data_IF_648180727960
#
_entry.id   IF_648180727960
#
_cell.length_a   1.000
_cell.length_b   1.000
_cell.length_c   1.000
_cell.angle_alpha   90.00
_cell.angle_beta   90.00
_cell.angle_gamma   90.00
#
_symmetry.space_group_name_H-M   'P 1'
#
loop_
_entity.id
_entity.type
_entity.pdbx_description
1 polymer ?
#
# COMPACT_ATOMS: atom_id res chain seq x y z
N UNK A 1 -5.54 0.77 14.62
CA UNK A 1 -4.53 1.74 13.21
C UNK A 1 -3.09 1.42 13.83
N UNK A 2 -2.30 0.32 14.12
CA UNK A 2 -0.83 0.00 14.40
C UNK A 2 0.00 -0.27 13.33
N UNK A 3 -0.82 -0.82 12.08
CA UNK A 3 -0.30 -1.12 10.75
C UNK A 3 -0.13 -0.10 9.83
N UNK A 4 -0.33 0.93 10.14
CA UNK A 4 -0.43 2.43 9.39
C UNK A 4 1.07 2.89 9.38
N UNK A 5 1.69 2.78 10.88
CA UNK A 5 2.95 3.34 11.58
C UNK A 5 4.40 3.18 10.71
N UNK A 6 4.26 1.73 10.03
CA UNK A 6 5.47 1.39 9.22
C UNK A 6 5.80 1.88 7.83
N UNK A 7 4.69 2.66 7.21
CA UNK A 7 4.50 3.21 5.89
C UNK A 7 4.48 4.58 5.49
N UNK A 8 5.64 4.93 4.93
CA UNK A 8 5.35 6.31 4.06
C UNK A 8 4.26 6.85 3.47
N UNK A 9 4.12 7.97 3.11
CA UNK A 9 2.86 8.72 2.11
C UNK A 9 3.03 7.99 0.85
N UNK A 10 4.39 8.36 0.37
CA UNK A 10 4.89 8.06 -0.96
C UNK A 10 4.16 6.29 -1.32
N UNK A 11 4.97 5.09 -0.55
CA UNK A 11 4.71 3.47 -0.42
C UNK A 11 3.22 3.83 -0.51
N UNK A 12 2.34 4.17 -0.05
CA UNK A 12 0.83 4.10 -0.19
C UNK A 12 0.72 4.71 -1.67
N UNK A 13 0.98 5.85 -1.93
CA UNK A 13 0.75 6.42 -3.04
C UNK A 13 1.16 5.35 -4.71
N UNK A 14 2.44 4.81 -4.21
CA UNK A 14 3.07 4.18 -5.29
C UNK A 14 2.04 2.39 -5.18
N UNK A 15 1.37 2.44 -3.74
CA UNK A 15 0.55 1.04 -3.75
C UNK A 15 -0.77 0.76 -4.33
N UNK A 16 -1.26 2.41 -4.54
CA UNK A 16 -2.41 2.48 -5.03
C UNK A 16 -2.61 2.98 -6.37
N UNK A 17 -1.57 3.23 -6.98
CA UNK A 17 -1.24 3.62 -8.04
C UNK A 17 -0.94 2.09 -8.79
N UNK A 18 -0.50 1.41 -8.49
CA UNK A 18 -0.07 -0.19 -8.74
C UNK A 18 -1.52 -0.62 -9.05
N UNK A 19 -2.47 -0.58 -8.59
CA UNK A 19 -3.69 -1.01 -8.75
C UNK A 19 -4.75 0.23 -9.32
N UNK A 20 -4.51 0.80 -10.40
CA UNK A 20 -5.27 2.17 -10.70
C UNK A 20 -6.60 2.77 -9.49
N UNK A 21 -6.56 2.07 -8.57
CA UNK A 21 -7.58 2.28 -7.36
C UNK A 21 -7.47 3.74 -6.88
N UNK A 22 -6.04 4.27 -7.16
CA UNK A 22 -5.75 5.34 -6.18
C UNK A 22 -7.37 7.17 -5.84
N UNK A 23 -8.33 6.86 -7.63
CA UNK A 23 -9.49 7.38 -7.20
C UNK A 23 -10.38 7.33 -6.22
N UNK A 24 -10.46 6.06 -5.88
CA UNK A 24 -11.47 5.60 -4.64
C UNK A 24 -11.02 5.58 -3.30
N UNK A 25 -9.91 6.09 -3.26
CA UNK A 25 -9.14 6.39 -1.74
C UNK A 25 -9.36 7.84 -1.18
N UNK A 26 -10.00 8.05 -0.55
CA UNK A 26 -9.49 9.58 -0.10
C UNK A 26 -9.48 9.84 1.85
N UNK A 27 -7.91 10.79 1.73
CA UNK A 27 -7.74 10.78 3.02
C UNK A 27 -7.86 11.61 3.78
N UNK A 28 -8.23 11.94 5.34
CA UNK A 28 -8.41 12.87 6.21
C UNK A 28 -7.14 13.32 6.66
N UNK A 29 -7.37 15.02 6.60
CA UNK A 29 -6.19 15.76 7.29
C UNK A 29 -5.46 15.04 8.70
N UNK A 30 -6.50 14.71 9.39
CA UNK A 30 -5.46 13.95 10.67
C UNK A 30 -4.39 12.80 10.12
N UNK A 31 -5.04 12.01 8.91
CA UNK A 31 -4.37 10.92 8.47
C UNK A 31 -3.25 11.12 7.73
N UNK A 32 -3.35 12.54 7.22
CA UNK A 32 -2.28 12.89 5.86
C UNK A 32 -0.94 13.17 7.23
N UNK A 33 -1.46 13.87 8.21
CA UNK A 33 -0.50 14.33 9.11
C UNK A 33 0.36 13.22 10.07
N UNK A 34 -0.16 11.66 10.11
CA UNK A 34 0.37 10.44 10.41
C UNK A 34 1.51 9.98 9.22
N UNK A 35 0.39 10.07 8.12
CA UNK A 35 1.63 9.83 7.25
C UNK A 35 2.74 10.69 6.86
N UNK A 36 2.74 11.48 7.38
CA UNK A 36 3.97 12.71 6.81
C UNK A 36 4.52 12.65 7.81
N UNK A 37 4.36 12.29 9.12
CA UNK A 37 5.52 12.12 10.16
C UNK A 37 6.72 10.79 10.03
N UNK A 38 7.82 11.35 9.52
CA UNK A 38 8.55 10.04 9.22
C UNK A 38 8.61 9.02 10.69
N UNK A 39 8.94 7.81 10.08
CA UNK A 39 9.23 6.96 11.49
C UNK A 39 10.08 7.54 12.01
N UNK A 40 10.26 7.68 13.41
CA UNK A 40 11.36 7.73 14.26
C UNK A 40 12.21 7.16 13.86
N UNK A 41 13.40 7.18 13.50
CA UNK A 41 14.70 6.57 13.06
C UNK A 41 15.43 6.03 15.38
N UNK A 42 14.49 5.78 15.76
CA UNK A 42 14.38 5.03 17.05
C UNK A 42 14.64 3.51 16.78
N UNK A 43 14.65 2.81 15.90
CA UNK A 43 14.64 1.44 15.37
C UNK A 43 15.92 1.17 14.45
N UNK A 44 17.26 2.56 14.42
CA UNK A 44 18.14 1.56 14.29
C UNK A 44 17.94 -0.02 15.16
N UNK A 45 18.22 -0.99 14.92
CA UNK A 45 18.55 -1.99 15.98
C UNK A 45 20.04 -1.65 16.63
N UNK A 46 19.99 -1.45 18.06
CA UNK A 46 21.57 -1.30 18.49
C UNK A 46 22.76 -2.63 18.15
N UNK A 47 23.12 -2.67 17.20
CA UNK A 47 24.04 -3.66 16.11
C UNK A 47 25.39 -3.75 17.39
N UNK A 48 25.04 -2.99 18.46
CA UNK A 48 26.65 -2.98 19.32
C UNK A 48 26.43 -4.36 20.02
N UNK A 49 25.77 -4.69 21.03
CA UNK A 49 24.98 -5.25 21.89
C UNK A 49 25.67 -6.48 21.66
N UNK A 50 25.25 -7.14 20.05
CA UNK A 50 25.39 -8.67 19.56
C UNK A 50 26.98 -8.80 18.92
N UNK A 51 27.28 -8.02 18.49
CA UNK A 51 28.64 -7.91 18.11
C UNK A 51 29.93 -8.67 19.49
N UNK A 52 29.43 -8.41 20.40
CA UNK A 52 30.15 -9.04 21.83
C UNK A 52 29.80 -10.31 22.33
N UNK A 53 29.01 -10.58 21.52
CA UNK A 53 28.49 -12.54 21.91
C UNK A 53 29.75 -13.09 20.90
N UNK A 54 30.35 -14.04 21.17
CA UNK A 54 30.96 -15.19 20.88
C UNK A 54 30.30 -15.64 19.44
N UNK A 55 31.00 -15.73 18.63
CA UNK A 55 30.13 -16.38 17.13
C UNK A 55 29.79 -18.10 17.79
N UNK A 56 28.93 -18.55 17.89
CA UNK A 56 29.05 -19.81 17.92
C UNK A 56 28.81 -20.81 16.66
N UNK A 57 29.80 -21.66 16.97
CA UNK A 57 30.54 -22.61 15.85
C UNK A 57 29.00 -23.08 14.99
N UNK A 58 28.56 -23.10 14.26
CA UNK A 58 27.31 -23.56 13.63
C UNK A 58 28.09 -24.95 12.33
N UNK A 59 29.25 -25.16 12.06
CA UNK A 59 29.68 -25.91 10.81
C UNK A 59 31.15 -26.33 11.05
N UNK A 60 31.40 -27.94 10.81
CA UNK A 60 32.76 -28.30 11.21
C UNK A 60 33.62 -27.80 9.53
N UNK A 61 33.07 -27.22 8.65
CA UNK A 61 33.86 -27.22 7.38
C UNK A 61 35.76 -27.01 7.22
N UNK A 62 35.79 -26.04 8.58
CA UNK A 62 36.97 -25.78 8.46
C UNK A 62 37.92 -26.70 9.73
N UNK A 63 37.72 -27.60 10.55
CA UNK A 63 38.15 -28.40 11.41
C UNK A 63 37.67 -28.10 12.77
N UNK A 64 36.31 -27.44 13.13
CA UNK A 64 35.81 -27.15 14.71
C UNK A 64 35.07 -28.21 15.14
N UNK A 65 34.87 -28.77 16.75
CA UNK A 65 33.87 -29.50 17.21
C UNK A 65 32.56 -28.26 17.28
N UNK A 66 31.64 -29.04 17.08
CA UNK A 66 30.50 -28.55 16.78
C UNK A 66 29.48 -29.50 17.79
N UNK A 67 28.58 -28.32 18.76
CA UNK A 67 28.06 -28.63 19.84
C UNK A 67 26.71 -28.53 19.24
N UNK A 68 26.19 -29.51 18.78
CA UNK A 68 24.91 -29.56 18.07
C UNK A 68 23.61 -28.69 18.87
N UNK A 69 23.99 -29.16 19.99
CA UNK A 69 23.28 -28.12 21.19
C UNK A 69 23.07 -26.46 21.03
N UNK A 70 24.10 -25.97 20.81
CA UNK A 70 24.67 -24.40 20.97
C UNK A 70 23.90 -24.31 19.75
N UNK A 71 24.54 -24.72 18.71
CA UNK A 71 24.16 -24.33 17.17
C UNK A 71 22.30 -24.18 17.02
N UNK A 72 21.75 -25.59 17.69
CA UNK A 72 20.41 -25.28 17.61
C UNK A 72 19.82 -23.99 17.95
N UNK A 73 20.04 -23.51 19.03
CA UNK A 73 19.43 -22.46 19.82
C UNK A 73 20.27 -21.39 19.54
N UNK A 74 21.31 -21.14 18.25
CA UNK A 74 21.42 -19.85 17.57
C UNK A 74 19.99 -19.17 17.03
N UNK A 75 20.48 -18.13 16.61
CA UNK A 75 18.87 -17.57 15.56
C UNK A 75 19.78 -17.00 14.41
N UNK A 76 19.58 -17.53 13.29
CA UNK A 76 19.42 -17.58 11.52
C UNK A 76 19.18 -16.53 10.88
N UNK A 77 19.41 -15.69 10.79
CA UNK A 77 19.06 -14.94 9.94
C UNK A 77 19.96 -14.85 7.84
N UNK A 78 18.83 -15.78 7.65
CA UNK A 78 19.15 -15.88 6.38
C UNK A 78 18.26 -15.32 5.16
N UNK A 79 17.90 -13.62 5.61
CA UNK A 79 16.93 -13.26 4.77
C UNK A 79 17.38 -12.67 3.18
N UNK A 80 18.64 -12.55 3.10
CA UNK A 80 19.19 -12.40 1.89
C UNK A 80 19.10 -13.58 0.64
N UNK A 81 19.03 -14.64 1.75
CA UNK A 81 18.67 -15.82 0.15
C UNK A 81 16.96 -15.68 -0.58
N UNK A 82 16.85 -16.36 -1.37
CA UNK A 82 15.55 -16.26 -1.55
C UNK A 82 14.41 -17.70 -0.95
N UNK A 83 15.40 -18.49 -1.27
CA UNK A 83 14.94 -19.99 -1.02
C UNK A 83 15.48 -20.59 0.28
N UNK A 84 16.14 -19.94 1.07
CA UNK A 84 16.96 -20.12 2.05
C UNK A 84 18.85 -20.88 2.49
N UNK A 85 18.78 -21.30 3.26
CA UNK A 85 20.50 -21.91 3.18
C UNK A 85 20.23 -23.04 2.47
N UNK A 86 19.57 -24.11 2.11
CA UNK A 86 19.48 -25.19 1.60
C UNK A 86 18.60 -25.47 0.98
N UNK A 87 18.51 -26.55 -0.37
CA UNK A 87 17.35 -26.88 -0.80
C UNK A 87 17.83 -28.25 -1.35
N UNK A 88 17.10 -29.51 -1.01
CA UNK A 88 17.20 -30.52 -1.05
C UNK A 88 17.80 -30.61 -3.29
N UNK A 89 18.85 -31.09 -3.70
CA UNK A 89 19.03 -31.04 -4.81
C UNK A 89 17.57 -31.62 -6.04
N UNK A 90 17.13 -32.84 -5.36
CA UNK A 90 16.14 -33.32 -6.46
C UNK A 90 14.82 -32.98 -6.37
N UNK A 91 14.68 -31.87 -5.01
CA UNK A 91 13.29 -31.39 -5.42
C UNK A 91 13.72 -30.10 -5.79
N UNK A 92 15.11 -29.03 -5.70
CA UNK A 92 15.30 -28.21 -7.04
C UNK A 92 15.23 -28.71 -8.34
N UNK A 93 15.89 -29.98 -8.77
CA UNK A 93 15.63 -30.32 -10.20
C UNK A 93 14.44 -30.42 -10.69
N UNK A 94 13.05 -30.68 -9.72
CA UNK A 94 11.62 -30.93 -10.05
C UNK A 94 11.11 -29.73 -9.89
N UNK A 95 11.38 -28.33 -9.57
CA UNK A 95 10.78 -27.28 -9.18
C UNK A 95 9.97 -26.58 -10.64
N UNK A 96 9.01 -26.02 -10.60
CA UNK A 96 8.77 -24.98 -12.00
C UNK A 96 9.31 -23.49 -11.49
N UNK A 97 10.01 -23.49 -12.92
CA UNK A 97 10.98 -22.36 -12.71
C UNK A 97 9.16 -20.89 -12.65
N UNK A 98 8.19 -21.10 -13.50
CA UNK A 98 7.05 -20.81 -13.82
C UNK A 98 6.37 -20.25 -12.82
N UNK A 99 6.17 -20.90 -11.20
CA UNK A 99 5.35 -20.87 -10.45
C UNK A 99 6.32 -20.16 -9.37
N UNK A 100 7.66 -20.03 -9.30
CA UNK A 100 8.87 -19.59 -8.90
C UNK A 100 8.98 -18.31 -9.09
N UNK A 101 8.37 -17.97 -10.41
CA UNK A 101 8.49 -16.32 -11.17
C UNK A 101 7.61 -15.76 -10.76
N UNK A 102 5.82 -16.48 -10.83
CA UNK A 102 5.14 -15.94 -10.29
C UNK A 102 5.12 -15.36 -9.08
N UNK A 103 5.38 -16.56 -8.30
CA UNK A 103 5.67 -16.19 -6.83
C UNK A 103 6.47 -15.02 -5.82
N UNK A 104 7.69 -14.81 -6.79
CA UNK A 104 8.52 -13.94 -6.53
C UNK A 104 8.45 -12.27 -7.21
N UNK A 105 7.71 -12.35 -7.70
CA UNK A 105 6.77 -11.18 -8.59
C UNK A 105 5.73 -10.89 -7.82
N UNK A 106 4.95 -12.08 -7.15
CA UNK A 106 4.11 -11.58 -6.09
C UNK A 106 4.76 -11.24 -4.94
N UNK A 107 5.89 -11.71 -4.59
CA UNK A 107 6.29 -11.26 -2.85
C UNK A 107 7.26 -10.24 -2.74
N UNK A 108 7.85 -9.88 -3.84
CA UNK A 108 8.93 -8.99 -4.06
C UNK A 108 8.38 -7.93 -4.36
N UNK A 109 7.89 -7.61 -4.96
CA UNK A 109 7.28 -6.85 -6.19
C UNK A 109 5.96 -6.07 -5.46
N UNK A 110 5.18 -7.05 -5.63
CA UNK A 110 3.33 -6.49 -5.46
C UNK A 110 3.05 -6.77 -3.82
N UNK A 111 4.00 -7.11 -2.94
CA UNK A 111 3.50 -7.56 -1.48
C UNK A 111 3.44 -5.60 -0.60
N UNK A 112 3.58 -5.02 -1.45
CA UNK A 112 3.59 -3.75 -0.64
C UNK A 112 2.13 -3.19 -1.26
N UNK A 113 2.22 -3.17 -2.66
CA UNK A 113 0.77 -2.65 -3.40
C UNK A 113 -0.41 -3.28 -2.83
N UNK A 114 -0.38 -5.07 -2.79
CA UNK A 114 -1.56 -6.05 -1.88
C UNK A 114 -1.61 -5.57 -0.43
N UNK A 115 -0.64 -5.24 0.09
CA UNK A 115 -1.18 -4.86 1.87
C UNK A 115 -1.72 -3.85 1.75
N UNK A 116 -1.43 -2.87 0.65
CA UNK A 116 -2.18 -1.21 0.95
C UNK A 116 -3.66 -1.39 0.21
N UNK A 117 -3.87 -2.32 -0.77
CA UNK A 117 -5.16 -2.81 -1.42
C UNK A 117 -5.82 -2.91 -0.20
N UNK A 118 -5.29 -3.99 0.69
CA UNK A 118 -6.23 -4.36 1.72
C UNK A 118 -6.68 -3.74 2.64
N UNK A 119 -5.63 -2.74 3.11
CA UNK A 119 -5.48 -1.86 3.98
C UNK A 119 -6.87 -0.46 3.82
N UNK A 120 -6.46 0.08 2.42
CA UNK A 120 -7.56 1.26 2.05
C UNK A 120 -8.83 0.42 1.31
N UNK A 121 -8.40 -0.26 0.16
CA UNK A 121 -9.23 -0.40 -0.51
C UNK A 121 -10.35 -1.74 0.23
N UNK A 122 -9.81 -3.12 0.59
CA UNK A 122 -10.68 -4.39 1.02
C UNK A 122 -11.28 -4.04 2.15
N UNK A 123 -10.87 -2.68 3.18
CA UNK A 123 -11.58 -2.79 4.28
C UNK A 123 -12.68 -1.45 4.18
N UNK A 124 -12.65 -1.23 2.76
CA UNK A 124 -14.00 0.44 2.37
C UNK A 124 -13.08 1.23 3.29
N UNK A 125 -11.79 1.37 3.32
CA UNK A 125 -11.96 3.15 4.02
C UNK A 125 -11.78 4.07 2.97
N UNK A 126 -12.81 5.12 3.49
CA UNK A 126 -12.66 6.39 2.56
C UNK A 126 -13.24 6.22 1.46
N UNK A 127 -13.43 4.58 0.94
CA UNK A 127 -14.65 4.74 0.25
C UNK A 127 -15.63 6.02 -0.02
N UNK A 128 -15.54 6.31 -1.05
CA UNK A 128 -16.69 7.41 -1.65
C UNK A 128 -17.83 6.82 -1.87
N UNK A 129 -18.95 6.56 -1.10
CA UNK A 129 -20.45 6.19 -1.68
C UNK A 129 -20.56 5.97 -2.99
N UNK A 130 -20.65 5.04 -3.40
CA UNK A 130 -20.72 4.63 -5.18
C UNK A 130 -22.41 4.95 -5.04
N UNK A 131 -22.78 6.40 -5.30
CA UNK A 131 -24.03 6.57 -5.51
C UNK A 131 -23.47 7.15 -7.25
N UNK A 132 -24.31 6.96 -8.06
CA UNK A 132 -24.20 6.58 -9.73
C UNK A 132 -23.17 5.89 -10.58
N UNK A 133 -23.78 4.91 -10.98
CA UNK A 133 -23.63 4.07 -11.68
C UNK A 133 -24.10 2.31 -11.48
N UNK A 134 -24.89 2.02 -11.76
CA UNK A 134 -25.37 0.84 -11.19
C UNK A 134 -24.52 -0.61 -11.46
N UNK A 135 -24.20 -1.02 -9.86
CA UNK A 135 -23.89 -2.74 -10.55
C UNK A 135 -24.65 -3.15 -9.02
N UNK A 136 -25.10 -4.44 -9.25
CA UNK A 136 -25.47 -4.88 -7.46
C UNK A 136 -24.55 -5.49 -7.39
N UNK A 137 -24.05 -4.72 -5.88
CA UNK A 137 -23.73 -5.97 -5.10
C UNK A 137 -24.50 -6.17 -3.38
N UNK A 138 -25.23 -7.21 -3.34
CA UNK A 138 -25.89 -7.88 -2.67
C UNK A 138 -26.17 -7.10 -1.00
N UNK A 139 -27.23 -6.90 -0.61
CA UNK A 139 -27.53 -6.03 0.67
C UNK A 139 -26.98 -6.86 1.79
N UNK A 140 -25.90 -6.83 2.61
CA UNK A 140 -26.04 -6.75 4.06
C UNK A 140 -26.71 -6.22 4.78
N UNK A 141 -28.04 -6.08 5.39
CA UNK A 141 -28.62 -5.71 6.27
C UNK A 141 -28.20 -5.05 7.44
N UNK A 142 -28.26 -3.80 7.93
CA UNK A 142 -28.42 -3.39 9.45
C UNK A 142 -28.81 -1.72 9.14
N UNK A 143 -30.09 -1.72 9.21
CA UNK A 143 -30.88 -0.35 9.16
C UNK A 143 -30.50 0.01 10.85
N UNK A 144 -29.80 0.99 11.47
CA UNK A 144 -30.63 1.74 12.40
C UNK A 144 -30.46 3.52 11.67
N UNK A 145 -31.75 3.86 11.73
CA UNK A 145 -32.22 5.12 11.32
C UNK A 145 -31.74 6.26 11.93
N UNK A 146 -30.96 7.67 11.46
CA UNK A 146 -30.69 8.62 12.13
C UNK A 146 -30.84 9.86 10.99
N UNK A 147 -31.99 10.45 10.49
CA UNK A 147 -32.08 11.59 9.88
C UNK A 147 -31.58 12.68 10.79
N UNK A 148 -30.12 13.57 10.17
CA UNK A 148 -30.07 14.66 10.42
C UNK A 148 -28.84 15.59 9.06
N UNK A 149 -30.15 15.99 8.20
CA UNK A 149 -29.32 17.61 8.07
C UNK A 149 -28.13 17.79 8.46
N UNK A 150 -26.88 18.16 7.91
CA UNK A 150 -25.86 18.81 8.26
C UNK A 150 -25.00 19.26 6.61
N UNK A 151 -24.93 20.93 6.87
CA UNK A 151 -24.61 21.78 5.71
C UNK A 151 -23.32 20.80 5.13
N UNK A 152 -22.97 20.82 4.03
CA UNK A 152 -22.28 20.54 2.83
C UNK A 152 -20.34 21.32 3.55
N UNK A 153 -19.91 20.62 3.68
CA UNK A 153 -18.48 20.73 4.19
C UNK A 153 -17.96 21.22 2.95
N UNK A 154 -17.21 22.34 2.66
CA UNK A 154 -16.59 22.73 1.30
C UNK A 154 -15.68 21.73 0.97
N UNK A 155 -16.23 21.09 0.48
CA UNK A 155 -14.80 20.12 -0.18
C UNK A 155 -14.56 20.66 -1.96
N UNK A 156 -12.96 20.99 -1.67
CA UNK A 156 -12.03 21.50 -2.41
C UNK A 156 -12.42 20.26 -4.25
N UNK A 157 -13.41 20.99 -4.97
CA UNK A 157 -13.78 20.27 -6.23
C UNK A 157 -12.57 21.09 -7.09
N UNK A 158 -12.01 20.12 -7.94
CA UNK A 158 -11.35 20.60 -9.24
C UNK A 158 -12.31 21.16 -10.12
N UNK A 159 -12.27 22.35 -10.20
CA UNK A 159 -13.04 22.78 -11.50
C UNK A 159 -11.88 23.97 -12.40
N UNK A 160 -12.42 23.13 -14.05
CA UNK A 160 -11.76 24.01 -14.97
C UNK A 160 -12.92 25.44 -15.31
N UNK A 161 -12.20 26.46 -16.18
CA UNK A 161 -12.28 27.37 -16.35
C UNK A 161 -12.18 27.55 -17.81
N UNK A 162 -13.10 28.02 -18.68
CA UNK A 162 -13.00 28.32 -20.00
C UNK A 162 -11.99 29.80 -19.95
N UNK A 163 -10.69 29.98 -20.61
CA UNK A 163 -10.29 31.51 -20.81
C UNK A 163 -11.03 32.37 -21.19
N UNK A 164 -12.48 32.56 -21.90
CA UNK A 164 -12.85 33.37 -22.33
C UNK A 164 -14.08 33.81 -22.06
N UNK A 165 -15.02 33.09 -21.46
CA UNK A 165 -15.27 33.74 -21.28
C UNK A 165 -16.33 33.43 -19.42
N UNK A 166 -14.58 32.66 -18.93
CA UNK A 166 -14.56 32.03 -17.45
C UNK A 166 -15.95 31.35 -16.94
N UNK A 167 -16.29 30.69 -17.99
CA UNK A 167 -17.45 29.76 -17.48
C UNK A 167 -16.68 28.67 -16.89
N UNK A 168 -17.17 28.15 -15.81
CA UNK A 168 -17.28 27.20 -14.41
C UNK A 168 -17.82 25.81 -14.79
N UNK A 169 -16.56 24.95 -14.93
CA UNK A 169 -17.15 23.33 -15.42
C UNK A 169 -16.62 22.53 -13.98
N UNK A 170 -17.50 21.76 -13.94
CA UNK A 170 -16.99 21.15 -12.37
C UNK A 170 -17.59 19.37 -12.70
N UNK A 171 -16.45 18.30 -11.60
CA UNK A 171 -17.52 17.27 -12.27
C UNK A 171 -16.35 16.30 -13.06
N UNK A 172 -17.09 15.15 -13.49
CA UNK A 172 -16.28 14.09 -13.68
C UNK A 172 -16.28 14.21 -15.07
N UNK A 173 -17.14 15.10 -16.21
CA UNK A 173 -17.39 15.36 -17.04
C UNK A 173 -16.63 16.85 -17.73
N UNK A 174 -16.23 17.91 -16.48
CA UNK A 174 -15.70 18.58 -16.48
C UNK A 174 -14.75 19.33 -18.27
N UNK A 175 -14.51 18.17 -18.90
CA UNK A 175 -13.50 18.63 -20.23
C UNK A 175 -14.53 18.32 -21.09
N UNK A 176 -15.16 17.76 -21.27
CA UNK A 176 -16.43 17.17 -22.25
C UNK A 176 -17.08 18.39 -22.10
N UNK A 177 -17.65 18.83 -21.11
CA UNK A 177 -19.06 20.13 -21.26
C UNK A 177 -18.14 21.34 -21.29
N UNK A 178 -16.35 21.08 -21.32
CA UNK A 178 -15.85 22.31 -21.97
C UNK A 178 -15.64 22.36 -23.72
N UNK A 179 -15.77 21.05 -23.80
CA UNK A 179 -15.18 20.97 -25.66
C UNK A 179 -16.70 21.24 -26.16
N UNK A 180 -17.58 20.95 -25.41
CA UNK A 180 -19.27 21.10 -26.15
C UNK A 180 -19.42 22.66 -25.99
N UNK A 181 -19.13 23.79 -25.08
CA UNK A 181 -19.42 24.54 -24.67
C UNK A 181 -19.11 25.64 -25.88
N UNK A 182 -19.93 26.11 -26.28
CA UNK A 182 -20.27 27.26 -26.84
C UNK A 182 -19.94 28.43 -26.33
N UNK A 183 -18.82 29.16 -26.72
CA UNK A 183 -18.33 30.34 -25.74
C UNK A 183 -18.30 31.49 -26.61
N UNK A 184 -19.59 32.22 -26.27
CA UNK A 184 -19.74 33.41 -26.73
C UNK A 184 -18.69 34.53 -26.00
N UNK A 185 -18.14 35.10 -27.02
CA UNK A 185 -17.11 35.82 -26.71
C UNK A 185 -18.08 37.27 -26.11
N UNK A 186 -17.95 37.40 -24.78
CA UNK A 186 -17.87 39.04 -24.08
C UNK A 186 -16.60 39.63 -24.44
N UNK A 187 -16.23 40.35 -25.21
CA UNK A 187 -15.75 41.81 -25.55
C UNK A 187 -16.42 42.27 -24.23
N UNK A 188 -15.27 42.60 -23.12
CA UNK A 188 -15.28 43.93 -22.19
C UNK A 188 -13.70 43.90 -21.36
#
# INVERSE_FOLDING_TARGET
MSVVKKRSYYDIIAGLAAFECSQEVTFNPHDLQELVKQPDESQKPSNDEDSRKKRTIVHGYLGGKVDINEASNASYDLSHTLLGGYVPKRQLESLSSIDFAHYFHKSLECENALQVYDLFVGTGYGRIPAHINGREAVPVENATTAERTSTPAKSVRKVVVCKRCRSRFAGPRRMQELEKHACRHSRA
#
